data_IF_852280216654
#
_entry.id   IF_852280216654
#
_cell.length_a   1.000
_cell.length_b   1.000
_cell.length_c   1.000
_cell.angle_alpha   90.00
_cell.angle_beta   90.00
_cell.angle_gamma   90.00
#
_symmetry.space_group_name_H-M   'P 1'
#
loop_
_entity.id
_entity.type
_entity.pdbx_description
1 polymer ?
#
# COMPACT_ATOMS: atom_id res chain seq x y z
N UNK A 1 10.30 20.15 -28.13
CA UNK A 1 10.97 18.90 -26.55
C UNK A 1 9.46 18.47 -26.73
N UNK A 2 9.33 17.08 -26.78
CA UNK A 2 7.61 16.49 -26.04
C UNK A 2 8.02 16.71 -24.79
N UNK A 3 7.00 17.57 -24.05
CA UNK A 3 6.57 17.59 -22.95
C UNK A 3 6.34 16.23 -22.15
N UNK A 4 7.72 15.69 -21.22
CA UNK A 4 7.51 14.77 -20.48
C UNK A 4 5.98 14.16 -19.53
N UNK A 5 5.34 13.62 -20.42
CA UNK A 5 3.70 13.08 -20.30
C UNK A 5 4.25 12.95 -18.29
N UNK A 6 3.26 13.37 -17.67
CA UNK A 6 3.57 13.31 -15.89
C UNK A 6 3.55 11.48 -16.03
N UNK A 7 4.28 11.53 -15.37
CA UNK A 7 4.86 10.15 -15.38
C UNK A 7 3.52 9.50 -13.91
N UNK A 8 2.82 8.46 -14.42
CA UNK A 8 1.97 7.82 -13.41
C UNK A 8 3.11 7.56 -11.85
N UNK A 9 2.74 7.49 -11.17
CA UNK A 9 3.36 6.97 -10.17
C UNK A 9 2.48 5.42 -9.35
N UNK A 10 3.46 4.82 -9.26
CA UNK A 10 2.67 3.21 -8.56
C UNK A 10 3.14 3.47 -6.81
N UNK A 11 2.36 3.08 -5.79
CA UNK A 11 2.76 2.41 -4.75
C UNK A 11 1.73 1.12 -4.05
N UNK A 12 2.16 0.27 -3.51
CA UNK A 12 1.66 -0.96 -3.81
C UNK A 12 1.36 -1.59 -2.38
N UNK A 13 0.68 -2.39 -1.66
CA UNK A 13 0.80 -3.16 -0.32
C UNK A 13 0.50 -4.47 -0.53
N UNK A 14 1.34 -5.17 -0.47
CA UNK A 14 1.66 -6.71 -0.44
C UNK A 14 0.79 -7.24 0.99
N UNK A 15 -0.12 -7.93 0.69
CA UNK A 15 -0.93 -8.98 2.03
C UNK A 15 0.15 -10.04 2.17
N UNK A 16 -0.39 -9.87 4.21
CA UNK A 16 0.77 -10.44 4.54
C UNK A 16 0.62 -12.01 4.65
N UNK A 17 -0.37 -12.60 4.49
CA UNK A 17 -0.51 -14.19 4.65
C UNK A 17 -1.27 -14.64 2.89
N UNK A 18 -1.41 -13.72 1.83
CA UNK A 18 -1.66 -14.33 0.63
C UNK A 18 -0.97 -13.25 -0.92
N UNK A 19 -0.95 -14.01 -1.57
CA UNK A 19 0.03 -13.78 -2.53
C UNK A 19 -1.42 -12.95 -3.65
N UNK A 20 -1.23 -11.94 -2.82
CA UNK A 20 -2.41 -10.34 -3.10
C UNK A 20 -1.59 -9.19 -2.79
N UNK A 21 -1.41 -8.52 -3.31
CA UNK A 21 -1.41 -6.54 -3.35
C UNK A 21 -2.75 -5.93 -3.92
N UNK A 22 -2.50 -4.88 -3.13
CA UNK A 22 -3.24 -3.50 -4.09
C UNK A 22 -2.19 -2.57 -4.52
N UNK A 23 -2.67 -2.27 -5.87
CA UNK A 23 -1.71 -0.95 -6.37
C UNK A 23 -2.57 -0.14 -6.35
N UNK A 24 -1.96 1.31 -6.15
CA UNK A 24 -2.32 2.68 -6.08
C UNK A 24 -1.69 3.68 -7.51
N UNK A 25 -2.14 3.55 -8.29
CA UNK A 25 -1.60 4.20 -9.64
C UNK A 25 -2.01 5.93 -9.49
N UNK A 26 -1.47 6.57 -9.23
CA UNK A 26 -1.58 8.28 -9.28
C UNK A 26 -1.16 9.13 -10.07
N UNK A 27 -1.70 9.73 -10.65
CA UNK A 27 -1.31 10.93 -11.74
C UNK A 27 -2.11 10.76 -12.69
N UNK A 28 -1.48 11.77 -13.97
CA UNK A 28 -1.40 12.86 -13.82
C UNK A 28 -2.68 13.96 -13.28
N UNK A 29 -3.77 13.53 -12.98
CA UNK A 29 -4.56 14.45 -11.70
C UNK A 29 -4.77 13.79 -10.49
N UNK A 30 -5.39 14.65 -9.87
CA UNK A 30 -5.59 14.40 -8.27
C UNK A 30 -6.78 13.12 -8.26
N UNK A 31 -6.79 12.05 -9.24
CA UNK A 31 -6.79 10.79 -8.77
C UNK A 31 -6.48 9.74 -8.91
N UNK A 32 -6.87 8.65 -8.25
CA UNK A 32 -6.08 7.60 -7.72
C UNK A 32 -6.68 6.43 -8.20
N UNK A 33 -5.80 5.02 -9.12
CA UNK A 33 -6.89 4.01 -9.37
C UNK A 33 -6.45 3.20 -8.51
N UNK A 34 -7.31 2.33 -8.04
CA UNK A 34 -6.87 1.21 -7.10
C UNK A 34 -6.93 -0.12 -8.48
N UNK A 35 -6.15 -1.44 -8.22
CA UNK A 35 -6.07 -2.48 -8.89
C UNK A 35 -5.67 -3.36 -7.81
N UNK A 36 -6.51 -4.78 -8.11
CA UNK A 36 -6.14 -5.40 -7.39
C UNK A 36 -4.88 -6.37 -8.06
N UNK A 37 -3.80 -6.66 -7.23
CA UNK A 37 -3.02 -7.91 -8.37
C UNK A 37 -2.40 -8.57 -7.53
N UNK A 38 -3.04 -10.18 -8.30
CA UNK A 38 -2.56 -11.67 -7.96
C UNK A 38 -0.79 -11.96 -8.45
N UNK A 39 -0.09 -11.90 -7.16
CA UNK A 39 1.13 -12.11 -7.68
C UNK A 39 1.74 -13.31 -7.52
N UNK A 40 1.12 -14.28 -7.94
CA UNK A 40 0.76 -16.00 -8.21
C UNK A 40 0.80 -16.01 -9.68
N UNK A 41 0.15 -15.16 -10.02
CA UNK A 41 -0.03 -14.97 -11.64
C UNK A 41 0.37 -14.06 -12.38
N UNK A 42 0.70 -13.40 -11.68
CA UNK A 42 1.25 -11.48 -12.32
C UNK A 42 0.03 -11.13 -12.99
N UNK A 43 -1.46 -11.12 -12.70
CA UNK A 43 -2.32 -10.51 -13.21
C UNK A 43 -2.90 -9.31 -12.38
N UNK A 44 -3.59 -8.68 -12.89
CA UNK A 44 -4.23 -7.09 -12.33
C UNK A 44 -5.48 -7.14 -13.17
N UNK A 45 -6.10 -7.24 -11.56
CA UNK A 45 -7.79 -6.70 -11.64
C UNK A 45 -8.08 -4.78 -11.61
N UNK A 46 -8.31 -4.31 -12.46
CA UNK A 46 -8.31 -2.91 -12.47
C UNK A 46 -9.83 -1.98 -11.71
N UNK A 47 -9.73 -1.77 -10.89
CA UNK A 47 -11.15 -1.39 -10.29
C UNK A 47 -11.24 -0.22 -10.10
N UNK A 48 -11.80 0.80 -9.09
CA UNK A 48 -12.78 2.22 -8.68
C UNK A 48 -10.98 3.28 -9.29
N UNK A 49 -11.67 4.39 -9.25
CA UNK A 49 -10.91 5.53 -9.11
C UNK A 49 -11.60 6.09 -7.76
N UNK A 50 -10.76 7.28 -7.02
CA UNK A 50 -10.75 8.20 -6.27
C UNK A 50 -10.44 9.08 -6.79
N UNK A 51 -11.27 10.19 -6.80
CA UNK A 51 -10.85 11.64 -6.57
C UNK A 51 -10.62 12.33 -5.34
N UNK A 52 -9.47 12.92 -5.28
CA UNK A 52 -8.78 13.16 -3.94
C UNK A 52 -7.30 12.79 -3.87
N UNK A 53 -6.76 13.22 -2.77
CA UNK A 53 -5.52 12.37 -2.28
C UNK A 53 -5.80 11.42 -0.97
N UNK A 54 -4.97 10.63 -1.76
CA UNK A 54 -4.74 9.45 -1.12
C UNK A 54 -3.48 9.51 -0.28
N UNK A 55 -3.67 8.86 1.38
CA UNK A 55 -2.11 8.85 1.69
C UNK A 55 -1.94 7.41 2.14
N UNK A 56 -1.11 7.01 1.07
CA UNK A 56 -0.66 5.74 0.98
C UNK A 56 -0.15 5.07 2.22
N UNK A 57 0.99 6.01 2.77
CA UNK A 57 1.65 5.37 4.20
C UNK A 57 0.65 4.75 5.32
N UNK A 58 -0.53 5.33 5.14
CA UNK A 58 -2.02 5.23 6.02
C UNK A 58 -2.55 4.18 5.85
N UNK A 59 -2.17 3.87 4.81
CA UNK A 59 -3.31 2.72 4.09
C UNK A 59 -2.45 1.52 4.67
N UNK A 60 -3.23 0.20 4.93
CA UNK A 60 -3.15 -1.30 5.20
C UNK A 60 -4.17 -2.08 4.70
N UNK A 61 -3.66 -3.38 4.63
CA UNK A 61 -4.17 -4.72 3.51
C UNK A 61 -4.18 -5.27 5.00
N UNK A 62 -5.32 -6.01 4.80
CA UNK A 62 -5.70 -7.52 5.54
C UNK A 62 -4.53 -8.61 5.40
N UNK A 63 -4.39 -8.85 6.22
CA UNK A 63 -2.92 -10.20 6.36
C UNK A 63 -3.87 -11.18 4.87
N UNK A 64 -5.49 -11.51 4.91
CA UNK A 64 -5.80 -12.39 3.35
C UNK A 64 -5.80 -11.54 2.30
N UNK A 65 -5.62 -9.93 2.02
CA UNK A 65 -6.02 -9.53 1.29
C UNK A 65 -7.37 -8.85 1.12
N UNK A 66 -7.82 -9.60 1.55
CA UNK A 66 -9.90 -9.01 1.49
C UNK A 66 -9.98 -8.04 1.73
N UNK A 67 -9.24 -7.00 2.62
CA UNK A 67 -10.10 -5.71 2.83
C UNK A 67 -8.56 -4.68 3.02
N UNK A 68 -8.99 -3.79 2.21
CA UNK A 68 -8.10 -2.36 2.65
C UNK A 68 -8.77 -1.41 3.85
N UNK A 69 -7.99 -0.74 4.93
CA UNK A 69 -7.76 0.32 5.00
C UNK A 69 -6.99 1.31 4.06
N UNK A 70 -8.05 2.54 4.13
CA UNK A 70 -7.74 3.79 3.89
C UNK A 70 -8.03 4.83 4.09
N UNK A 71 -6.69 6.15 3.97
CA UNK A 71 -6.98 7.21 4.59
C UNK A 71 -6.89 8.33 2.86
N UNK A 72 -8.37 9.13 2.64
CA UNK A 72 -7.96 10.03 1.70
C UNK A 72 -8.71 11.61 2.39
N UNK A 73 -8.81 12.47 1.23
CA UNK A 73 -9.09 13.78 1.45
C UNK A 73 -9.58 14.55 0.22
N UNK A 74 -10.73 14.98 0.80
CA UNK A 74 -10.85 16.08 -0.91
C UNK A 74 -10.69 17.47 -0.74
N UNK A 75 -10.51 17.65 0.91
CA UNK A 75 -10.65 19.21 1.33
C UNK A 75 -11.63 20.19 0.79
N UNK A 76 -12.93 19.37 0.69
CA UNK A 76 -14.03 20.07 0.31
C UNK A 76 -15.31 19.61 1.02
N UNK A 77 -16.21 20.80 1.88
CA UNK A 77 -17.24 20.09 1.95
C UNK A 77 -16.70 20.11 3.81
N UNK A 78 -18.02 19.48 4.47
CA UNK A 78 -17.87 19.02 5.81
C UNK A 78 -17.35 17.79 6.39
N UNK A 79 -16.80 17.02 5.03
CA UNK A 79 -15.90 16.25 4.75
C UNK A 79 -14.19 16.50 4.39
N UNK A 80 -13.47 17.15 5.03
CA UNK A 80 -12.17 17.18 4.40
C UNK A 80 -11.41 15.79 4.33
N UNK A 81 -11.26 14.86 5.59
CA UNK A 81 -10.62 13.80 5.19
C UNK A 81 -11.69 12.43 5.96
N UNK A 82 -11.47 11.82 5.60
CA UNK A 82 -11.58 10.06 6.05
C UNK A 82 -10.84 8.95 6.15
N UNK A 83 -11.08 8.29 6.89
CA UNK A 83 -11.04 6.85 7.03
C UNK A 83 -11.33 5.99 6.72
N UNK A 84 -11.69 4.91 5.46
CA UNK A 84 -12.53 4.09 5.39
C UNK A 84 -12.05 2.60 4.92
N UNK A 85 -13.27 1.65 5.40
CA UNK A 85 -12.80 -0.03 5.04
C UNK A 85 -13.09 -0.10 3.72
N UNK A 86 -12.56 -1.16 2.56
CA UNK A 86 -13.31 -1.46 1.68
C UNK A 86 -13.06 -2.73 1.11
N UNK A 87 -13.34 -3.47 0.03
CA UNK A 87 -12.62 -4.67 -0.65
C UNK A 87 -12.11 -3.84 -1.96
N UNK A 88 -10.75 -4.59 -2.18
CA UNK A 88 -9.79 -4.16 -3.23
C UNK A 88 -10.42 -5.26 -4.08
N UNK A 89 -10.73 -4.63 -5.77
CA UNK A 89 -10.02 -3.13 -5.94
C UNK A 89 -11.07 -1.47 -5.96
N UNK A 90 -12.02 -2.09 -4.72
CA UNK A 90 -12.49 -0.82 -4.82
C UNK A 90 -12.96 0.11 -3.72
N UNK A 91 -12.96 1.29 -4.35
CA UNK A 91 -12.82 2.68 -2.84
C UNK A 91 -14.27 2.69 -2.21
N UNK A 92 -15.12 1.84 -2.63
CA UNK A 92 -16.99 1.92 -2.03
C UNK A 92 -16.35 1.08 -0.23
N UNK A 93 -16.85 2.18 -0.16
CA UNK A 93 -16.68 1.95 2.12
C UNK A 93 -17.70 1.15 2.55
N UNK A 94 -17.09 -0.26 2.68
CA UNK A 94 -18.04 -0.65 4.23
C UNK A 94 -18.43 -0.12 5.20
N UNK A 95 -16.95 0.49 5.71
CA UNK A 95 -17.21 1.18 7.07
C UNK A 95 -16.29 2.79 6.66
N UNK A 96 -17.10 3.58 7.42
CA UNK A 96 -16.51 4.86 7.38
C UNK A 96 -16.27 6.09 8.01
N UNK A 97 -15.48 6.43 8.86
CA UNK A 97 -15.14 6.89 9.55
C UNK A 97 -14.86 8.93 9.13
N UNK A 98 -15.21 10.30 8.83
CA UNK A 98 -15.32 11.31 8.75
C UNK A 98 -14.44 11.91 9.86
N UNK A 99 -13.64 12.85 8.97
CA UNK A 99 -12.14 13.36 9.90
C UNK A 99 -12.28 14.66 8.98
N UNK A 100 -11.48 15.63 10.04
CA UNK A 100 -11.03 16.57 9.62
C UNK A 100 -8.95 17.10 9.53
N UNK A 101 -8.97 17.72 8.51
CA UNK A 101 -7.31 17.65 8.22
C UNK A 101 -6.44 16.53 7.81
N UNK A 102 -5.24 16.72 7.83
CA UNK A 102 -4.50 15.77 7.53
C UNK A 102 -3.93 14.84 8.16
N UNK A 103 -4.44 15.00 9.84
CA UNK A 103 -3.59 14.22 11.00
C UNK A 103 -4.65 13.40 11.59
N UNK A 104 -4.37 12.30 12.14
CA UNK A 104 -4.31 11.08 12.78
C UNK A 104 -5.55 9.96 12.01
N UNK A 105 -5.46 10.36 10.63
CA UNK A 105 -6.42 9.49 10.06
C UNK A 105 -5.17 8.13 9.41
N UNK A 106 -6.17 6.94 9.29
CA UNK A 106 -5.79 5.69 8.71
C UNK A 106 -5.35 4.74 9.73
N UNK A 107 -5.31 3.30 9.43
CA UNK A 107 -5.39 2.39 10.27
C UNK A 107 -3.99 0.95 9.73
N UNK A 108 -4.22 0.33 10.67
CA UNK A 108 -3.40 -0.94 10.56
C UNK A 108 -4.15 -1.94 10.96
N UNK A 109 -4.44 -3.07 10.31
CA UNK A 109 -4.84 -4.27 10.55
C UNK A 109 -3.82 -5.32 11.21
N UNK A 110 -3.83 -5.83 12.45
CA UNK A 110 -3.43 -6.77 13.61
C UNK A 110 -3.92 -8.06 13.13
N UNK A 111 -5.09 -8.33 12.79
CA UNK A 111 -5.73 -9.41 12.09
C UNK A 111 -6.83 -9.39 10.69
N UNK A 112 -7.05 -10.48 10.62
CA UNK A 112 -8.05 -10.41 9.34
C UNK A 112 -9.54 -9.52 9.42
N UNK A 113 -9.29 -9.77 10.89
CA UNK A 113 -10.81 -9.29 11.66
C UNK A 113 -10.66 -8.21 12.56
N UNK A 114 -9.71 -7.67 12.67
CA UNK A 114 -9.24 -6.53 13.95
C UNK A 114 -8.37 -5.47 13.27
N UNK A 115 -8.86 -4.39 13.41
CA UNK A 115 -7.98 -3.06 12.85
C UNK A 115 -7.86 -2.02 14.11
N UNK A 116 -6.55 -1.57 13.85
CA UNK A 116 -6.42 -0.29 14.71
C UNK A 116 -6.72 1.16 13.92
N UNK A 117 -7.45 2.04 14.21
CA UNK A 117 -7.02 3.32 13.63
C UNK A 117 -6.67 4.55 14.83
N UNK A 118 -5.91 5.32 13.65
CA UNK A 118 -5.26 6.30 14.60
C UNK A 118 -6.60 6.92 15.22
N UNK A 119 -6.30 7.62 16.73
CA UNK A 119 -7.83 7.91 17.67
C UNK A 119 -8.34 9.55 16.88
N UNK A 120 -7.53 10.00 16.42
CA UNK A 120 -8.56 11.47 15.58
C UNK A 120 -9.78 10.47 14.28
N UNK A 121 -9.55 9.43 14.31
CA UNK A 121 -10.63 8.43 13.00
C UNK A 121 -11.85 8.13 14.00
N UNK A 122 -11.25 7.98 15.09
CA UNK A 122 -12.43 7.56 16.13
C UNK A 122 -13.13 8.65 16.62
N UNK A 123 -13.00 10.01 16.93
CA UNK A 123 -13.41 10.95 18.02
C UNK A 123 -14.90 11.60 16.66
N UNK A 124 -15.24 11.19 15.82
CA UNK A 124 -16.92 10.84 15.82
C UNK A 124 -17.08 9.41 14.65
N UNK A 125 -18.56 9.34 15.42
CA UNK A 125 -19.46 7.95 14.91
C UNK A 125 -18.78 7.81 13.89
N UNK A 126 -18.82 7.03 13.15
CA UNK A 126 -18.94 5.72 11.57
C UNK A 126 -20.29 5.84 11.27
N UNK A 127 -20.25 6.80 9.53
CA UNK A 127 -21.03 6.88 9.10
C UNK A 127 -21.62 5.49 8.35
N UNK A 128 -20.87 4.48 8.52
CA UNK A 128 -21.24 3.40 8.33
C UNK A 128 -20.01 2.18 9.12
N UNK A 129 -20.74 1.41 9.55
CA UNK A 129 -20.17 1.07 10.79
C UNK A 129 -19.87 -0.71 9.96
N UNK A 130 -18.61 -0.94 10.96
CA UNK A 130 -18.22 -2.81 10.93
C UNK A 130 -19.09 -3.43 11.73
N UNK A 131 -19.24 -4.60 11.07
CA UNK A 131 -20.17 -5.76 11.70
C UNK A 131 -19.44 -6.16 13.23
N UNK A 132 -20.33 -6.19 13.60
CA UNK A 132 -19.96 -6.99 15.54
C UNK A 132 -18.82 -8.35 15.40
N UNK A 133 -18.39 -9.06 13.90
CA UNK A 133 -17.94 -9.50 13.89
C UNK A 133 -16.21 -9.19 13.58
N UNK A 134 -16.48 -7.87 13.38
CA UNK A 134 -14.71 -7.31 13.12
C UNK A 134 -14.54 -6.14 14.34
N UNK A 135 -13.69 -6.50 15.13
CA UNK A 135 -13.24 -5.66 15.56
C UNK A 135 -12.30 -3.91 15.52
N UNK A 136 -12.81 -3.36 15.89
CA UNK A 136 -11.92 -2.05 15.79
C UNK A 136 -11.49 -1.39 16.91
N UNK A 137 -10.42 -0.86 16.88
CA UNK A 137 -10.07 -0.30 18.29
C UNK A 137 -9.25 0.78 18.42
N UNK A 138 -9.17 1.83 18.54
CA UNK A 138 -8.26 3.35 18.64
C UNK A 138 -6.66 2.81 19.11
N UNK A 139 -5.59 3.32 18.12
CA UNK A 139 -4.82 3.41 18.43
C UNK A 139 -4.13 4.90 18.99
N UNK A 140 -2.91 5.03 19.50
CA UNK A 140 -2.62 6.01 19.51
C UNK A 140 -1.31 6.21 18.81
N UNK A 141 -0.81 7.49 17.78
CA UNK A 141 -0.47 7.51 16.76
C UNK A 141 1.06 7.65 16.98
N UNK A 142 1.52 7.07 18.06
CA UNK A 142 2.92 6.99 18.83
C UNK A 142 2.83 5.44 18.82
N UNK A 143 2.41 4.56 18.38
CA UNK A 143 2.11 3.41 18.95
C UNK A 143 1.40 2.44 17.73
N UNK A 144 1.84 3.10 16.43
CA UNK A 144 1.83 2.39 14.93
C UNK A 144 2.03 1.12 14.84
N UNK A 145 1.27 -0.05 14.70
CA UNK A 145 2.08 -1.45 14.40
C UNK A 145 2.97 -1.24 13.08
N UNK A 146 4.08 -2.21 12.76
CA UNK A 146 4.94 -2.20 12.02
C UNK A 146 3.74 -2.10 10.65
N UNK A 147 3.77 -1.18 9.60
CA UNK A 147 3.20 -1.57 8.25
C UNK A 147 3.84 -1.72 7.47
N UNK A 148 3.34 -2.89 6.50
CA UNK A 148 3.64 -3.34 5.70
C UNK A 148 4.77 -4.97 5.77
N UNK A 149 5.24 -4.73 7.17
CA UNK A 149 6.21 -5.32 7.64
C UNK A 149 7.55 -5.10 7.42
N UNK A 150 7.56 -3.86 7.17
CA UNK A 150 8.48 -2.85 7.80
C UNK A 150 8.81 -2.33 9.06
N UNK A 151 10.32 -2.66 9.78
CA UNK A 151 10.76 -2.58 11.46
C UNK A 151 12.01 -1.12 11.04
N UNK A 152 12.23 -0.62 12.20
CA UNK A 152 13.30 0.37 12.54
C UNK A 152 14.32 -0.80 12.11
N UNK A 153 15.33 0.13 11.06
CA UNK A 153 16.29 -0.71 11.30
C UNK A 153 17.82 -0.27 12.27
N UNK A 154 18.11 -1.72 12.76
CA UNK A 154 19.01 -1.95 13.86
C UNK A 154 20.65 -1.44 13.17
N UNK A 155 20.93 -1.44 12.13
CA UNK A 155 22.10 -0.85 11.67
C UNK A 155 22.31 0.49 10.94
N UNK A 156 21.22 1.44 10.88
CA UNK A 156 21.03 2.35 10.19
C UNK A 156 19.86 3.44 10.83
N UNK A 157 20.41 4.25 11.59
CA UNK A 157 19.41 5.24 12.10
C UNK A 157 18.38 5.76 11.17
N UNK A 158 17.18 6.14 11.29
CA UNK A 158 15.97 6.54 10.34
C UNK A 158 15.50 5.54 9.20
N UNK A 159 16.83 4.42 9.06
CA UNK A 159 15.99 3.84 8.01
C UNK A 159 15.00 2.48 8.69
N UNK A 160 14.16 1.56 7.70
CA UNK A 160 13.54 0.71 8.37
C UNK A 160 14.12 -0.48 7.31
N UNK A 161 13.91 -1.61 7.83
CA UNK A 161 13.92 -3.35 7.12
C UNK A 161 12.92 -3.93 7.03
N UNK A 162 13.37 -4.69 5.74
CA UNK A 162 12.04 -5.87 6.05
C UNK A 162 12.95 -7.14 5.47
N UNK A 163 13.18 -7.88 6.30
CA UNK A 163 13.57 -9.48 5.70
C UNK A 163 13.21 -10.24 4.61
N UNK A 164 13.70 -10.51 3.46
CA UNK A 164 13.43 -11.72 2.65
C UNK A 164 12.47 -12.26 3.45
N UNK A 165 11.24 -13.28 2.69
CA UNK A 165 10.56 -13.94 2.85
C UNK A 165 11.37 -15.51 2.53
N UNK A 166 12.46 -15.07 1.32
CA UNK A 166 13.37 -16.34 1.17
C UNK A 166 14.60 -17.13 1.81
N UNK A 167 14.53 -15.86 3.10
CA UNK A 167 15.79 -16.05 3.88
C UNK A 167 16.82 -15.59 3.62
N UNK A 168 17.75 -16.35 3.93
CA UNK A 168 19.56 -16.22 3.51
C UNK A 168 20.24 -14.97 3.59
N UNK A 169 19.27 -14.31 4.57
CA UNK A 169 20.05 -12.67 5.22
C UNK A 169 19.79 -11.84 4.65
N UNK A 170 19.10 -12.04 3.44
CA UNK A 170 18.91 -10.73 2.37
C UNK A 170 17.95 -9.49 2.94
N UNK A 171 18.10 -8.48 3.16
CA UNK A 171 16.81 -7.78 3.69
C UNK A 171 16.64 -6.40 2.76
N UNK A 172 15.53 -5.49 2.37
CA UNK A 172 15.03 -4.60 1.73
C UNK A 172 15.22 -3.46 3.22
N UNK A 173 16.22 -2.70 2.52
CA UNK A 173 16.30 -1.51 3.33
C UNK A 173 15.37 -0.19 2.61
N UNK A 174 14.60 0.55 3.47
CA UNK A 174 14.38 1.40 2.80
C UNK A 174 14.97 3.26 3.80
N UNK A 175 15.29 3.52 3.56
CA UNK A 175 15.55 4.98 4.35
C UNK A 175 15.20 6.22 3.36
N UNK A 176 15.41 7.42 4.13
CA UNK A 176 14.78 8.83 3.51
C UNK A 176 16.20 9.36 3.08
N UNK A 177 16.29 9.84 1.70
CA UNK A 177 16.72 10.69 1.14
C UNK A 177 17.21 12.17 1.96
N UNK A 178 18.40 12.48 2.64
CA UNK A 178 18.72 13.74 2.89
C UNK A 178 19.33 14.27 1.76
N UNK A 179 18.90 15.78 1.50
CA UNK A 179 19.21 16.77 0.79
C UNK A 179 18.83 16.80 -0.63
N UNK A 180 18.02 16.24 -1.01
CA UNK A 180 17.28 16.11 -2.35
C UNK A 180 16.32 17.11 -2.45
N UNK A 181 16.23 18.38 -3.20
CA UNK A 181 14.67 18.62 -3.52
C UNK A 181 13.84 17.97 -2.92
N UNK A 182 13.19 18.17 -2.07
CA UNK A 182 11.93 17.53 -1.28
C UNK A 182 10.73 17.32 -2.78
N UNK A 183 10.24 16.24 -3.01
CA UNK A 183 9.33 16.60 -3.99
C UNK A 183 8.03 17.12 -3.01
N UNK A 184 6.77 17.67 -3.51
CA UNK A 184 5.84 17.91 -3.42
C UNK A 184 4.98 17.40 -2.53
N UNK A 185 5.29 15.83 -1.73
CA UNK A 185 4.42 14.85 -1.25
C UNK A 185 5.85 14.75 0.28
N UNK A 186 7.43 15.27 -0.14
CA UNK A 186 8.16 15.13 1.30
C UNK A 186 9.01 14.12 1.45
N UNK A 187 8.75 12.74 -0.27
CA UNK A 187 9.18 11.63 0.48
C UNK A 187 9.67 10.96 -0.53
N UNK A 188 11.30 11.10 -0.80
CA UNK A 188 11.85 9.88 -1.40
C UNK A 188 12.36 9.59 -0.61
N UNK A 189 12.35 8.19 -0.50
CA UNK A 189 12.99 6.96 0.00
C UNK A 189 13.66 6.07 -1.18
N UNK A 190 15.13 5.98 -0.33
CA UNK A 190 16.16 4.95 -1.24
C UNK A 190 15.87 3.64 -0.58
N UNK A 191 15.75 2.42 -1.49
CA UNK A 191 15.79 1.13 -1.64
C UNK A 191 17.07 0.96 -1.79
N UNK A 192 17.98 -0.07 -0.91
CA UNK A 192 18.97 -1.00 -1.10
C UNK A 192 18.57 -2.25 -0.35
N UNK A 193 19.10 -3.43 -0.99
CA UNK A 193 19.42 -4.52 -0.77
C UNK A 193 20.63 -4.52 0.01
N UNK A 194 20.82 -5.32 1.57
CA UNK A 194 21.63 -5.63 1.57
C UNK A 194 21.64 -7.03 2.68
N UNK A 195 22.67 -7.92 2.45
CA UNK A 195 22.50 -9.23 2.82
C UNK A 195 24.20 -9.04 3.34
N UNK A 196 24.59 -8.89 4.79
CA UNK A 196 25.78 -9.18 5.29
C UNK A 196 26.50 -7.82 5.46
N UNK A 197 27.72 -7.70 4.73
CA UNK A 197 28.40 -6.48 4.25
C UNK A 197 28.06 -5.74 2.85
N UNK A 198 27.29 -6.59 2.40
CA UNK A 198 26.71 -6.29 0.48
C UNK A 198 25.69 -5.70 0.83
N UNK A 199 25.85 -4.51 -0.18
CA UNK A 199 24.81 -3.54 -0.66
C UNK A 199 24.65 -3.39 -2.16
N UNK A 200 23.21 -3.37 -2.51
CA UNK A 200 23.11 -3.33 -4.09
C UNK A 200 22.20 -2.35 -3.91
N UNK A 201 22.30 -1.43 -4.76
CA UNK A 201 21.37 -0.09 -4.63
C UNK A 201 20.34 -0.14 -5.90
N UNK A 202 18.78 -0.06 -5.79
CA UNK A 202 17.73 -0.07 -6.62
C UNK A 202 17.38 0.84 -7.24
N UNK A 203 18.45 1.72 -6.62
CA UNK A 203 17.78 3.28 -7.97
C UNK A 203 16.75 3.53 -7.01
N UNK A 204 15.65 4.32 -7.54
CA UNK A 204 14.87 5.40 -7.41
C UNK A 204 13.61 4.69 -7.68
N UNK A 205 12.74 3.68 -7.70
CA UNK A 205 11.85 3.15 -7.65
C UNK A 205 10.74 3.55 -6.81
N UNK A 206 9.62 4.03 -7.35
CA UNK A 206 8.63 4.72 -6.29
C UNK A 206 8.29 3.89 -5.21
N UNK A 207 8.64 3.01 -5.50
CA UNK A 207 8.07 1.46 -4.29
C UNK A 207 8.58 0.20 -4.40
N UNK A 208 8.52 -0.54 -3.33
CA UNK A 208 9.78 -1.78 -3.71
C UNK A 208 9.45 -2.63 -2.18
N UNK A 209 8.99 -3.81 -2.56
CA UNK A 209 8.67 -4.75 -1.42
C UNK A 209 8.79 -6.52 -2.03
N UNK A 210 8.66 -7.49 -0.77
CA UNK A 210 8.64 -9.07 -1.43
C UNK A 210 8.07 -9.71 -1.81
N UNK A 211 7.76 -9.94 -2.67
CA UNK A 211 6.57 -11.45 -2.85
C UNK A 211 7.04 -12.43 -1.62
N UNK A 212 6.45 -13.46 -1.44
CA UNK A 212 6.04 -14.52 -0.60
C UNK A 212 6.99 -15.59 -1.16
N UNK A 213 7.69 -15.51 -2.37
CA UNK A 213 8.69 -16.68 -2.43
C UNK A 213 10.00 -15.96 -2.78
N UNK A 214 9.98 -14.90 -2.40
CA UNK A 214 11.00 -13.89 -2.22
C UNK A 214 11.49 -12.97 -3.05
N UNK A 215 11.12 -12.84 -4.16
CA UNK A 215 11.29 -12.06 -5.15
C UNK A 215 10.92 -10.73 -5.33
N UNK A 216 11.76 -9.86 -5.64
CA UNK A 216 11.89 -8.16 -5.53
C UNK A 216 10.63 -7.91 -6.34
N UNK A 217 9.82 -7.36 -5.44
CA UNK A 217 8.37 -6.32 -6.33
C UNK A 217 9.18 -5.19 -6.68
N UNK A 218 9.15 -4.35 -7.76
CA UNK A 218 9.47 -3.13 -7.71
C UNK A 218 8.36 -1.97 -9.05
N UNK A 219 8.32 -0.69 -8.06
CA UNK A 219 7.41 -0.19 -9.34
C UNK A 219 7.62 1.28 -9.25
N UNK A 220 8.42 1.61 -10.74
CA UNK A 220 9.65 2.65 -11.47
C UNK A 220 8.19 3.44 -12.31
N UNK A 221 7.95 4.60 -13.06
CA UNK A 221 7.46 5.27 -13.97
C UNK A 221 6.62 5.11 -14.22
N UNK A 222 5.59 4.68 -13.65
CA UNK A 222 4.43 3.90 -14.06
C UNK A 222 4.08 2.88 -14.10
N UNK A 223 5.41 2.03 -14.42
CA UNK A 223 5.22 0.25 -14.56
C UNK A 223 5.07 -0.56 -13.23
N UNK A 224 5.48 -1.85 -13.56
CA UNK A 224 5.67 -2.65 -11.92
C UNK A 224 6.72 -3.83 -12.69
N UNK A 225 7.17 -4.31 -12.14
CA UNK A 225 8.62 -5.28 -11.93
C UNK A 225 8.19 -6.00 -11.15
N UNK A 226 8.98 -7.31 -11.50
CA UNK A 226 9.25 -8.10 -10.99
C UNK A 226 10.75 -8.22 -11.50
N UNK A 227 11.43 -9.11 -9.81
CA UNK A 227 13.45 -9.42 -10.20
C UNK A 227 13.59 -10.34 -9.13
N UNK A 228 14.21 -11.33 -9.94
CA UNK A 228 14.49 -12.69 -9.09
C UNK A 228 15.96 -11.95 -8.38
N UNK A 229 16.06 -12.14 -7.25
CA UNK A 229 17.65 -11.36 -6.42
C UNK A 229 18.24 -12.54 -5.66
N UNK A 230 17.82 -13.93 -6.33
CA UNK A 230 18.49 -15.12 -5.87
C UNK A 230 20.30 -14.81 -5.71
N UNK A 231 20.51 -14.56 -7.14
CA UNK A 231 22.10 -14.11 -7.02
C UNK A 231 22.91 -12.74 -6.98
N UNK A 232 21.88 -12.09 -6.27
CA UNK A 232 22.01 -10.65 -6.96
C UNK A 232 23.75 -9.94 -6.50
N UNK A 233 24.01 -11.19 -5.71
CA UNK A 233 25.74 -10.29 -5.15
C UNK A 233 26.49 -11.55 -5.38
N UNK A 234 26.30 -12.44 -6.25
CA UNK A 234 27.29 -13.13 -6.63
C UNK A 234 27.22 -12.88 -8.22
N UNK A 235 26.38 -12.64 -9.07
CA UNK A 235 26.52 -11.60 -10.40
C UNK A 235 25.40 -10.51 -10.56
N UNK A 236 26.14 -9.02 -9.98
CA UNK A 236 25.62 -8.65 -10.08
C UNK A 236 24.97 -7.58 -12.10
N UNK A 237 23.89 -7.45 -12.07
CA UNK A 237 23.45 -7.54 -13.42
C UNK A 237 22.62 -8.70 -13.91
N UNK A 238 23.01 -10.02 -13.60
CA UNK A 238 22.47 -11.47 -13.82
C UNK A 238 20.73 -11.15 -14.03
N UNK A 239 20.30 -10.72 -13.28
CA UNK A 239 18.82 -10.13 -12.94
C UNK A 239 17.94 -8.92 -12.86
N UNK A 240 18.10 -8.87 -14.71
CA UNK A 240 16.86 -7.49 -15.37
C UNK A 240 15.36 -8.09 -14.79
N UNK A 241 14.92 -6.76 -14.07
CA UNK A 241 13.73 -6.60 -13.90
C UNK A 241 12.92 -7.08 -15.09
N UNK A 242 11.72 -7.88 -14.78
CA UNK A 242 11.24 -8.74 -15.94
C UNK A 242 9.73 -7.45 -15.75
N UNK A 243 9.34 -6.89 -16.80
CA UNK A 243 7.77 -6.05 -16.45
C UNK A 243 6.88 -7.06 -16.23
N UNK A 244 6.15 -6.52 -15.54
CA UNK A 244 4.80 -6.85 -15.12
C UNK A 244 3.70 -6.49 -15.76
N UNK A 245 3.76 -4.90 -15.77
CA UNK A 245 2.26 -3.82 -16.19
C UNK A 245 2.93 -3.05 -16.69
N UNK A 246 2.80 -2.20 -17.75
CA UNK A 246 2.79 -0.73 -18.14
C UNK A 246 1.32 -0.31 -17.57
N UNK A 247 1.10 0.76 -16.34
CA UNK A 247 0.19 1.02 -16.67
C UNK A 247 -0.07 2.78 -16.62
N UNK A 248 0.99 3.12 -17.43
CA UNK A 248 1.24 4.97 -17.64
C UNK A 248 -0.13 4.81 -18.65
N UNK A 249 -0.18 4.16 -19.24
CA UNK A 249 -1.78 4.80 -20.28
C UNK A 249 -2.80 4.51 -20.01
N UNK A 250 -3.26 4.03 -18.50
CA UNK A 250 -4.32 4.51 -18.25
C UNK A 250 -5.30 5.78 -17.99
N UNK A 251 -6.04 5.56 -18.18
CA UNK A 251 -7.20 7.10 -18.39
C UNK A 251 -8.67 6.93 -17.43
N UNK A 252 -8.58 7.60 -16.67
CA UNK A 252 -10.35 7.89 -16.11
C UNK A 252 -11.45 7.07 -16.84
N UNK A 253 -11.88 6.20 -15.76
CA UNK A 253 -12.94 5.41 -16.37
C UNK A 253 -13.92 5.33 -15.39
N UNK A 254 -15.36 6.01 -15.36
CA UNK A 254 -16.09 5.65 -14.37
C UNK A 254 -16.53 4.60 -14.37
N UNK A 255 -16.63 3.81 -13.15
CA UNK A 255 -16.54 2.53 -12.71
C UNK A 255 -17.81 2.15 -11.12
N UNK A 256 -18.77 1.96 -11.88
CA UNK A 256 -20.36 1.94 -10.66
C UNK A 256 -19.62 0.61 -9.88
N UNK A 257 -19.85 0.91 -8.21
CA UNK A 257 -19.25 -0.42 -7.52
C UNK A 257 -20.35 -1.78 -7.79
N UNK A 258 -19.75 -2.90 -7.97
CA UNK A 258 -20.77 -4.34 -7.95
C UNK A 258 -20.84 -4.44 -6.66
N UNK A 259 -21.84 -5.31 -6.54
CA UNK A 259 -22.75 -5.91 -5.39
C UNK A 259 -21.50 -6.33 -4.22
N UNK A 260 -20.28 -7.16 -4.63
CA UNK A 260 -19.42 -7.78 -3.72
C UNK A 260 -18.94 -6.61 -3.12
N UNK A 261 -18.70 -5.20 -3.83
CA UNK A 261 -17.65 -3.84 -3.24
C UNK A 261 -18.63 -3.67 -2.11
N UNK A 262 -20.16 -3.47 -2.04
CA UNK A 262 -20.76 -3.47 -0.90
C UNK A 262 -21.10 -4.17 0.10
N UNK A 263 -20.51 -5.42 0.23
CA UNK A 263 -20.75 -6.73 1.18
C UNK A 263 -19.27 -6.65 1.75
N UNK A 264 -19.07 -7.06 3.09
CA UNK A 264 -18.30 -7.76 3.98
C UNK A 264 -18.14 -9.10 3.60
N UNK A 265 -16.84 -9.16 3.36
CA UNK A 265 -16.27 -10.56 3.02
C UNK A 265 -16.25 -11.68 4.07
N UNK A 266 -16.90 -11.30 5.23
CA UNK A 266 -17.11 -12.17 6.16
C UNK A 266 -18.87 -12.50 6.16
N UNK A 267 -19.53 -13.34 5.66
CA UNK A 267 -20.80 -13.83 5.92
C UNK A 267 -21.58 -13.79 7.00
N UNK A 268 -22.47 -13.44 7.40
CA UNK A 268 -22.74 -13.86 8.91
C UNK A 268 -22.53 -15.03 9.32
N UNK A 269 -21.92 -15.21 10.33
CA UNK A 269 -21.80 -16.21 11.28
C UNK A 269 -23.27 -16.96 11.36
N UNK A 270 -23.42 -18.08 10.89
CA UNK A 270 -24.94 -18.64 10.80
C UNK A 270 -24.54 -19.28 12.92
N UNK A 271 -25.37 -18.51 13.39
CA UNK A 271 -25.10 -19.22 14.80
C UNK A 271 -25.27 -20.99 15.13
N UNK A 272 -24.13 -21.27 15.73
CA UNK A 272 -24.28 -22.33 15.94
C UNK A 272 -25.73 -22.49 17.18
N UNK A 273 -26.79 -23.23 16.62
CA UNK A 273 -27.76 -23.42 17.52
C UNK A 273 -27.25 -24.31 18.14
#
# INVERSE_FOLDING_TARGET
MPASDPTARLWAIVARQARVAVVFRRGPSKRVRMLRWDLATDTLEAGQWLSGRLYEDRCDLSPDGALLVYFAGKFRGDVETFTAISRPPFFTPLAFWPGRGAYGGGGAFTSRSELVLGTHAVDRAPLAQAPTSFEVRPCDAAVWPARHGFSPSGAERGAEDKPSPAGRGLVLRRSRSEGAAARPDGRRRLHTLVQGAERCELGRPDWADWDHDGSLLLAERGCLFRRDVARIFERPGSAAPRLVADLRAMRFEAMAPPHEAKAWPFGPQRGQS
#
